data_IF_343227470810
#
_entry.id   IF_343227470810
#
_cell.length_a   1.000
_cell.length_b   1.000
_cell.length_c   1.000
_cell.angle_alpha   90.00
_cell.angle_beta   90.00
_cell.angle_gamma   90.00
#
_symmetry.space_group_name_H-M   'P 1'
#
loop_
_entity.id
_entity.type
_entity.pdbx_description
1 polymer ?
#
# COMPACT_ATOMS: atom_id res chain seq x y z
N UNK A 1 -3.61 4.23 -7.36
CA UNK A 1 -2.98 5.34 -6.59
C UNK A 1 -1.75 4.39 -6.18
N UNK A 2 -0.33 5.41 -6.53
CA UNK A 2 0.49 4.18 -5.89
C UNK A 2 1.01 5.15 -4.53
N UNK A 3 2.05 4.94 -3.94
CA UNK A 3 2.78 5.78 -2.87
C UNK A 3 3.07 6.70 -2.67
N UNK A 4 4.00 7.33 -3.76
CA UNK A 4 4.52 8.51 -3.88
C UNK A 4 3.70 9.71 -4.52
N UNK A 5 2.26 9.19 -5.69
CA UNK A 5 1.20 10.05 -5.22
C UNK A 5 0.36 10.39 -4.11
N UNK A 6 0.44 9.26 -3.42
CA UNK A 6 -0.24 9.14 -2.15
C UNK A 6 0.22 10.46 -1.13
N UNK A 7 1.84 10.50 -0.97
CA UNK A 7 2.23 11.41 0.13
C UNK A 7 1.97 12.83 -0.71
N UNK A 8 1.81 12.92 -1.81
CA UNK A 8 1.87 14.67 -2.70
C UNK A 8 0.11 15.23 -2.09
N UNK A 9 -0.92 13.89 -1.63
CA UNK A 9 -2.53 14.79 -1.63
C UNK A 9 -2.07 15.07 0.06
N UNK A 10 -3.47 16.03 -0.04
CA UNK A 10 -3.97 16.80 1.13
C UNK A 10 -4.39 15.29 1.72
N UNK A 11 -4.10 15.96 3.09
CA UNK A 11 -4.58 14.84 3.84
C UNK A 11 -4.18 13.66 4.03
N UNK A 12 -2.83 13.56 3.90
CA UNK A 12 -1.92 12.33 3.72
C UNK A 12 -1.44 12.43 5.13
N UNK A 13 -1.00 11.35 5.92
CA UNK A 13 -0.25 10.93 6.22
C UNK A 13 1.16 10.78 6.32
N UNK A 14 2.27 11.73 7.28
CA UNK A 14 3.65 11.39 6.66
C UNK A 14 4.51 9.95 6.30
N UNK A 15 5.38 10.02 5.79
CA UNK A 15 5.99 8.57 5.74
C UNK A 15 6.54 8.05 7.04
N UNK A 16 7.14 8.89 7.92
CA UNK A 16 7.24 8.75 9.09
C UNK A 16 6.24 8.42 10.02
N UNK A 17 5.07 8.83 9.86
CA UNK A 17 3.86 8.36 10.70
C UNK A 17 3.87 6.81 9.77
N UNK A 18 3.21 6.52 8.17
CA UNK A 18 3.20 5.10 8.05
C UNK A 18 4.18 4.29 7.84
N UNK A 19 5.68 4.77 8.32
CA UNK A 19 6.23 3.73 8.68
C UNK A 19 6.51 3.46 10.35
N UNK A 20 5.98 4.04 11.22
CA UNK A 20 4.99 3.73 12.34
C UNK A 20 4.10 2.98 12.01
N UNK A 21 3.39 3.47 11.68
CA UNK A 21 2.19 2.53 11.92
C UNK A 21 2.13 0.81 11.13
N UNK A 22 3.16 0.63 10.47
CA UNK A 22 3.57 -0.47 9.69
C UNK A 22 4.56 -1.54 9.95
N UNK A 23 5.37 -0.53 10.75
CA UNK A 23 6.12 -1.21 11.86
C UNK A 23 7.58 -1.91 11.21
N UNK A 24 7.82 -0.62 10.44
CA UNK A 24 9.16 -0.66 9.59
C UNK A 24 9.86 0.99 9.81
N UNK A 25 11.17 0.49 8.93
CA UNK A 25 12.18 1.76 9.34
C UNK A 25 11.49 2.46 8.35
N UNK A 26 11.96 4.08 8.20
CA UNK A 26 11.18 5.45 7.67
C UNK A 26 12.21 5.08 6.13
N UNK A 27 13.01 4.42 6.08
CA UNK A 27 14.05 4.33 4.93
C UNK A 27 13.44 3.19 4.60
N UNK A 28 12.84 2.44 4.50
CA UNK A 28 12.29 1.30 3.62
C UNK A 28 11.31 1.99 2.99
N UNK A 29 10.24 3.03 3.96
CA UNK A 29 9.06 3.66 3.13
C UNK A 29 9.63 4.27 1.98
N UNK A 30 10.70 4.88 2.37
CA UNK A 30 11.00 5.84 0.96
C UNK A 30 11.44 5.25 0.06
N UNK A 31 12.32 3.33 -0.03
CA UNK A 31 12.62 2.61 -0.99
C UNK A 31 11.38 1.96 -1.60
N UNK A 32 10.10 2.05 -1.19
CA UNK A 32 8.92 2.02 -1.78
C UNK A 32 8.14 2.45 -2.02
N UNK A 33 8.18 4.20 -1.92
CA UNK A 33 7.93 5.55 -2.43
C UNK A 33 8.27 5.38 -3.92
N UNK A 34 9.68 5.28 -3.88
CA UNK A 34 10.66 5.59 -4.93
C UNK A 34 10.83 4.09 -5.78
N UNK A 35 10.05 3.39 -5.57
CA UNK A 35 9.80 1.85 -6.34
C UNK A 35 11.43 1.47 -6.60
N UNK A 36 12.19 1.48 -5.84
CA UNK A 36 13.36 0.93 -5.31
C UNK A 36 13.79 -0.52 -5.46
N UNK A 37 12.55 -0.92 -4.18
CA UNK A 37 12.11 -1.78 -3.67
C UNK A 37 10.45 -1.88 -4.07
N UNK A 38 9.93 -3.28 -4.48
CA UNK A 38 8.70 -3.40 -3.94
C UNK A 38 8.08 -3.69 -2.39
N UNK A 39 7.22 -3.31 -2.56
CA UNK A 39 6.47 -3.93 -1.31
C UNK A 39 5.99 -5.23 -0.97
N UNK A 40 6.81 -5.73 -0.39
CA UNK A 40 6.61 -7.14 0.37
C UNK A 40 5.08 -7.23 1.05
N UNK A 41 4.46 -8.24 0.66
CA UNK A 41 3.06 -9.14 0.44
C UNK A 41 2.63 -8.90 2.14
N UNK A 42 3.60 -9.26 3.12
CA UNK A 42 3.08 -8.50 4.68
C UNK A 42 3.07 -7.50 4.76
N UNK A 43 3.39 -6.28 4.20
CA UNK A 43 3.23 -4.76 4.61
C UNK A 43 1.73 -4.38 3.82
N UNK A 44 1.25 -4.85 2.91
CA UNK A 44 0.09 -4.50 2.13
C UNK A 44 -1.21 -3.87 2.65
N UNK A 45 -1.59 -4.96 3.27
CA UNK A 45 -2.53 -4.98 3.95
C UNK A 45 -2.40 -3.76 5.11
N UNK A 46 -1.33 -3.17 6.05
CA UNK A 46 -0.91 -2.65 6.85
C UNK A 46 -1.18 -1.33 6.14
N UNK A 47 -0.49 -1.26 5.04
CA UNK A 47 -0.50 0.22 4.18
C UNK A 47 -1.78 0.79 3.57
N UNK A 48 -2.40 -0.11 3.23
CA UNK A 48 -4.27 -0.49 3.09
C UNK A 48 -4.69 0.81 3.91
N UNK A 49 -4.63 -0.14 5.27
CA UNK A 49 -5.00 0.27 6.60
C UNK A 49 -4.90 1.36 6.87
N UNK A 50 -3.52 1.79 6.88
CA UNK A 50 -2.91 2.75 7.14
C UNK A 50 -3.43 4.44 6.54
N UNK A 51 -3.58 3.73 5.32
CA UNK A 51 -3.87 4.93 4.16
C UNK A 51 -4.96 5.03 3.88
N UNK A 52 -5.98 4.44 4.53
CA UNK A 52 -7.44 4.43 4.33
C UNK A 52 -8.42 3.98 3.38
N UNK A 53 -7.77 2.97 2.92
CA UNK A 53 -7.43 2.65 1.24
C UNK A 53 -7.45 3.64 0.33
N UNK A 54 -6.98 4.75 0.46
CA UNK A 54 -6.21 5.89 -0.45
C UNK A 54 -4.89 4.93 -1.25
N UNK A 55 -4.27 3.76 -0.66
CA UNK A 55 -3.48 3.05 -1.59
C UNK A 55 -4.13 1.33 -1.04
N UNK A 56 -4.50 1.28 -1.97
CA UNK A 56 -4.68 -0.68 -1.86
C UNK A 56 -4.07 -1.59 -1.94
N UNK A 57 -3.94 -2.76 -2.22
CA UNK A 57 -3.35 -3.88 -2.23
C UNK A 57 -2.82 -4.09 -3.44
N UNK A 58 -3.83 -3.83 -4.47
CA UNK A 58 -3.96 -3.72 -5.76
C UNK A 58 -3.06 -3.03 -6.50
N UNK A 59 -3.10 -1.61 -5.64
CA UNK A 59 -1.84 -0.45 -6.30
C UNK A 59 -0.78 -1.20 -6.04
N UNK A 60 -0.72 -1.79 -4.83
CA UNK A 60 0.60 -2.16 -4.51
C UNK A 60 1.30 -3.20 -5.19
N UNK A 61 0.37 -4.12 -5.42
CA UNK A 61 0.78 -5.02 -6.57
C UNK A 61 -0.29 -5.72 -7.56
N UNK A 62 0.18 -4.90 -8.21
CA UNK A 62 -0.59 -4.51 -9.32
C UNK A 62 -1.11 -5.92 -10.84
N UNK A 63 0.80 -6.82 -10.38
CA UNK A 63 0.92 -7.54 -11.27
C UNK A 63 0.37 -9.10 -10.81
N UNK A 64 0.62 -9.27 -9.16
CA UNK A 64 0.17 -10.55 -8.51
C UNK A 64 -1.33 -10.45 -7.83
N UNK A 65 -1.56 -9.63 -7.42
CA UNK A 65 -2.49 -9.64 -5.92
C UNK A 65 -4.21 -9.98 -6.20
N UNK A 66 -4.12 -10.92 -7.43
CA UNK A 66 -5.11 -11.42 -7.40
C UNK A 66 -4.65 -13.43 -7.24
N UNK A 67 -3.17 -13.41 -7.40
CA UNK A 67 -2.75 -14.75 -6.98
C UNK A 67 -2.51 -15.01 -5.47
N UNK A 68 -2.61 -13.35 -4.60
CA UNK A 68 -1.85 -13.57 -3.59
C UNK A 68 -3.62 -13.32 -2.92
N UNK A 69 -4.14 -12.79 -3.19
CA UNK A 69 -5.62 -12.17 -2.45
C UNK A 69 -6.69 -12.79 -3.81
N UNK A 70 -7.17 -13.97 -3.81
CA UNK A 70 -7.81 -13.85 -4.59
C UNK A 70 -9.48 -13.75 -4.89
N UNK A 71 -9.81 -13.70 -3.08
CA UNK A 71 -11.06 -12.79 -3.01
C UNK A 71 -10.58 -11.08 -3.64
N UNK A 72 -9.74 -10.90 -3.56
CA UNK A 72 -10.35 -9.69 -4.20
C UNK A 72 -10.50 -9.44 -5.77
N UNK A 73 -10.74 -10.94 -6.54
CA UNK A 73 -10.87 -10.71 -8.20
C UNK A 73 -12.66 -10.75 -7.90
N UNK A 74 -12.81 -11.84 -6.99
CA UNK A 74 -14.42 -12.18 -6.35
C UNK A 74 -15.24 -10.69 -5.86
N UNK A 75 -15.12 -9.93 -4.90
CA UNK A 75 -15.66 -8.89 -4.81
C UNK A 75 -16.03 -7.90 -5.42
N UNK A 76 -15.95 -8.05 -7.22
CA UNK A 76 -16.91 -7.20 -7.74
C UNK A 76 -18.28 -8.25 -7.87
N UNK A 77 -18.87 -9.30 -7.30
CA UNK A 77 -19.98 -9.89 -7.41
C UNK A 77 -20.96 -10.01 -5.92
N UNK A 78 -20.86 -8.84 -4.74
CA UNK A 78 -21.74 -9.17 -4.36
C UNK A 78 -22.26 -7.32 -4.38
N UNK A 79 -23.55 -6.81 -5.05
CA UNK A 79 -24.43 -6.09 -4.55
C UNK A 79 -25.79 -6.55 -4.94
#
# INVERSE_FOLDING_TARGET
MNLHDYFECEGAITAAALARRVGVSPALVYQWRTGRRPVPVKHCALIELATRGWVTRRDLRPTDCIRIWPELAEGLKAQ
#
